data_IF_798860197300
#
_entry.id   IF_798860197300
#
_cell.length_a   1.000
_cell.length_b   1.000
_cell.length_c   1.000
_cell.angle_alpha   90.00
_cell.angle_beta   90.00
_cell.angle_gamma   90.00
#
_symmetry.space_group_name_H-M   'P 1'
#
loop_
_entity.id
_entity.type
_entity.pdbx_description
1 polymer ?
#
# COMPACT_ATOMS: atom_id res chain seq x y z
N UNK A 1 1.99 -8.79 19.26
CA UNK A 1 1.06 -7.58 18.51
C UNK A 1 2.00 -7.67 16.89
N UNK A 2 0.37 -7.09 16.12
CA UNK A 2 -0.10 -6.95 14.47
C UNK A 2 2.18 -6.32 13.81
N UNK A 3 2.54 -5.41 14.34
CA UNK A 3 3.63 -4.95 13.75
C UNK A 3 4.93 -5.76 13.60
N UNK A 4 4.55 -6.71 14.88
CA UNK A 4 5.75 -7.35 14.93
C UNK A 4 5.99 -8.39 14.14
N UNK A 5 4.87 -9.24 13.69
CA UNK A 5 5.11 -10.17 12.64
C UNK A 5 4.26 -9.41 11.44
N UNK A 6 4.04 -8.53 11.10
CA UNK A 6 4.57 -7.72 9.69
C UNK A 6 5.98 -7.28 9.88
N UNK A 7 7.20 -6.83 10.30
CA UNK A 7 8.16 -6.53 10.64
C UNK A 7 9.11 -7.27 11.28
N UNK A 8 9.11 -8.94 11.66
CA UNK A 8 9.62 -9.89 12.00
C UNK A 8 10.87 -9.81 10.85
N UNK A 9 11.77 -10.14 10.95
CA UNK A 9 13.36 -10.11 10.72
C UNK A 9 13.25 -8.93 9.46
N UNK A 10 12.29 -7.94 9.36
CA UNK A 10 12.55 -6.81 8.80
C UNK A 10 13.43 -5.76 9.13
N UNK A 11 15.28 -5.50 8.52
CA UNK A 11 16.39 -4.90 8.92
C UNK A 11 15.99 -3.58 8.40
N UNK A 12 15.26 -2.98 7.39
CA UNK A 12 15.15 -1.69 6.57
C UNK A 12 13.58 -1.96 5.88
N UNK A 13 13.13 -1.04 5.85
CA UNK A 13 11.94 -0.85 4.68
C UNK A 13 12.08 0.88 4.31
N UNK A 14 13.45 1.25 3.94
CA UNK A 14 14.01 2.66 3.54
C UNK A 14 14.26 2.53 2.01
N UNK A 15 13.51 3.71 1.23
CA UNK A 15 13.76 4.16 -0.59
C UNK A 15 15.03 4.69 -0.39
N UNK A 16 15.31 4.01 -1.62
CA UNK A 16 16.60 5.36 -2.25
C UNK A 16 15.83 6.67 -2.59
N UNK A 17 16.69 7.38 -1.73
CA UNK A 17 16.20 9.02 -2.31
C UNK A 17 16.09 9.62 -3.71
N UNK A 18 16.46 8.65 -4.83
CA UNK A 18 16.05 9.41 -6.36
C UNK A 18 14.60 9.55 -6.41
N UNK A 19 13.87 8.74 -5.76
CA UNK A 19 12.45 8.90 -6.12
C UNK A 19 11.03 8.78 -4.94
N UNK A 20 11.11 10.00 -4.63
CA UNK A 20 10.54 10.54 -3.11
C UNK A 20 9.15 10.04 -3.29
N UNK A 21 8.72 8.67 -2.16
CA UNK A 21 7.52 8.20 -1.68
C UNK A 21 6.80 9.18 -1.64
N UNK A 22 5.44 9.59 -1.62
CA UNK A 22 4.42 9.87 -0.80
C UNK A 22 4.35 9.72 0.79
N UNK A 23 3.84 10.93 1.69
CA UNK A 23 3.59 10.27 2.41
C UNK A 23 1.92 9.53 2.72
N UNK A 24 2.27 9.20 3.76
CA UNK A 24 0.52 8.44 4.18
C UNK A 24 0.47 9.28 5.79
N UNK A 25 -0.80 9.80 5.64
CA UNK A 25 -1.37 10.17 6.97
C UNK A 25 -2.34 9.13 7.44
N UNK A 26 -2.00 8.77 8.35
CA UNK A 26 -2.40 7.73 9.44
C UNK A 26 -3.60 7.85 10.24
N UNK A 27 -4.88 7.88 10.14
CA UNK A 27 -6.17 8.97 10.65
C UNK A 27 -7.03 7.21 11.13
N UNK A 28 -7.04 6.35 10.80
CA UNK A 28 -8.31 5.27 11.07
C UNK A 28 -7.74 4.83 13.19
N UNK A 29 -8.57 4.38 13.63
CA UNK A 29 -8.62 4.09 15.00
C UNK A 29 -7.89 2.50 14.99
N UNK A 30 -7.86 1.52 13.98
CA UNK A 30 -7.00 0.25 13.85
C UNK A 30 -6.08 0.50 12.81
N UNK A 31 -5.60 1.52 12.42
CA UNK A 31 -4.95 1.79 11.37
C UNK A 31 -3.31 2.33 12.28
N UNK A 32 -2.52 1.43 11.80
CA UNK A 32 -1.20 2.05 12.76
C UNK A 32 0.10 1.63 11.37
N UNK A 33 1.27 2.61 11.75
CA UNK A 33 2.74 3.04 10.98
C UNK A 33 2.87 1.90 10.66
N UNK A 34 4.02 1.37 9.67
CA UNK A 34 4.92 0.28 9.94
C UNK A 34 6.21 1.06 10.04
N UNK A 35 6.06 2.33 8.72
CA UNK A 35 7.53 2.75 9.09
C UNK A 35 7.52 4.22 9.25
N UNK A 36 7.85 5.24 10.26
CA UNK A 36 8.24 6.24 10.37
C UNK A 36 9.68 6.66 10.22
N UNK A 37 9.98 7.87 9.36
CA UNK A 37 11.50 8.12 9.10
C UNK A 37 11.74 9.59 10.20
N UNK A 38 12.95 9.61 10.14
CA UNK A 38 13.34 10.82 11.38
C UNK A 38 12.43 12.56 11.06
N UNK A 39 11.80 12.31 10.27
CA UNK A 39 10.99 13.56 10.12
C UNK A 39 9.32 13.26 10.06
N UNK A 40 9.22 12.00 10.87
CA UNK A 40 8.01 11.51 11.44
C UNK A 40 6.91 11.17 9.90
N UNK A 41 7.65 11.36 8.74
CA UNK A 41 6.83 10.64 7.54
C UNK A 41 6.96 9.17 7.20
N UNK A 42 5.28 8.85 7.63
CA UNK A 42 5.22 7.35 7.17
C UNK A 42 4.90 7.02 5.83
N UNK A 43 5.62 5.75 5.41
CA UNK A 43 5.51 5.01 4.00
C UNK A 43 4.69 3.95 3.64
N UNK A 44 5.06 3.33 4.94
CA UNK A 44 4.20 2.14 5.02
C UNK A 44 2.96 1.91 6.05
N UNK A 45 1.82 1.66 5.87
CA UNK A 45 0.70 1.45 7.14
C UNK A 45 0.14 -0.19 6.70
N UNK A 46 -0.46 -0.40 7.88
CA UNK A 46 -1.26 -1.17 7.93
C UNK A 46 -2.39 -1.02 8.88
N UNK A 47 -3.63 -1.63 8.61
CA UNK A 47 -5.12 -1.53 9.03
C UNK A 47 -5.81 -3.14 9.32
N UNK A 48 -6.28 -2.61 10.12
CA UNK A 48 -8.06 -3.59 10.12
C UNK A 48 -8.85 -2.76 10.04
N UNK A 49 -9.77 -3.74 9.34
CA UNK A 49 -11.21 -3.58 8.88
C UNK A 49 -12.20 -3.96 9.52
N UNK A 50 -12.47 -4.27 10.93
CA UNK A 50 -13.70 -5.47 10.89
C UNK A 50 -12.45 -6.66 11.45
N UNK A 51 -12.28 -7.56 10.95
CA UNK A 51 -11.65 -8.65 10.54
C UNK A 51 -11.07 -9.42 9.63
N UNK A 52 -11.24 -7.95 8.79
CA UNK A 52 -10.03 -7.51 7.49
C UNK A 52 -8.88 -6.81 7.72
N UNK A 53 -8.26 -6.73 6.67
CA UNK A 53 -6.92 -6.55 6.96
C UNK A 53 -6.46 -6.11 5.40
N UNK A 54 -6.07 -4.48 5.65
CA UNK A 54 -5.47 -3.72 4.85
C UNK A 54 -3.90 -3.73 5.05
N UNK A 55 -3.37 -3.14 3.84
CA UNK A 55 -1.49 -2.80 3.65
C UNK A 55 -1.82 -1.73 2.66
N UNK A 56 -0.92 -0.44 2.96
CA UNK A 56 -0.72 0.68 2.33
C UNK A 56 0.78 0.94 1.92
N UNK A 57 1.76 0.74 1.05
CA UNK A 57 2.90 1.15 0.22
C UNK A 57 2.84 2.46 -0.60
N UNK A 58 3.70 3.76 -0.01
CA UNK A 58 3.49 5.12 -0.63
C UNK A 58 4.49 4.69 -2.01
N UNK A 59 5.67 3.35 -1.69
CA UNK A 59 6.21 3.41 -3.14
C UNK A 59 6.31 1.85 -4.26
N UNK A 60 6.24 2.34 -4.86
CA UNK A 60 6.92 0.58 -5.06
C UNK A 60 7.66 -0.40 -4.96
N UNK A 61 9.07 -0.01 -4.87
CA UNK A 61 10.27 -0.71 -4.51
C UNK A 61 9.65 -1.42 -2.74
N UNK A 62 9.11 -0.56 -1.94
CA UNK A 62 8.46 -1.31 -0.88
C UNK A 62 8.00 -2.63 -1.02
N UNK A 63 7.35 -2.79 -2.18
CA UNK A 63 7.01 -4.63 -2.22
C UNK A 63 7.76 -5.23 -3.65
N UNK A 64 8.67 -4.12 -4.32
CA UNK A 64 8.78 -4.80 -5.53
C UNK A 64 10.59 -5.11 -5.73
N UNK A 65 11.57 -5.14 -4.85
CA UNK A 65 12.70 -5.34 -4.26
C UNK A 65 13.33 -6.48 -3.67
N UNK A 66 13.78 -7.64 -4.35
CA UNK A 66 14.31 -8.84 -3.69
C UNK A 66 14.99 -8.36 -2.17
N UNK A 67 14.95 -7.21 -1.79
CA UNK A 67 15.67 -6.48 -0.49
C UNK A 67 14.58 -6.39 0.50
N UNK A 68 13.51 -6.19 -0.30
CA UNK A 68 12.46 -5.86 1.00
C UNK A 68 11.44 -7.76 0.99
N UNK A 69 11.66 -8.64 0.47
CA UNK A 69 11.06 -10.02 0.19
C UNK A 69 10.58 -10.12 1.51
N UNK A 70 11.38 -10.03 2.83
CA UNK A 70 11.01 -10.72 3.99
C UNK A 70 9.42 -9.76 4.38
N UNK A 71 9.04 -8.58 4.30
CA UNK A 71 8.66 -7.60 4.67
C UNK A 71 7.34 -8.14 3.42
N UNK A 72 7.69 -8.60 2.19
CA UNK A 72 6.55 -8.76 1.46
C UNK A 72 5.63 -10.55 1.97
N UNK A 73 6.67 -10.93 2.04
CA UNK A 73 6.04 -12.11 2.59
C UNK A 73 5.69 -12.48 3.80
N UNK A 74 6.01 -11.31 5.02
CA UNK A 74 5.24 -11.20 6.25
C UNK A 74 3.60 -10.57 6.26
N UNK A 75 3.40 -9.39 4.70
CA UNK A 75 2.32 -8.64 4.46
C UNK A 75 1.85 -9.36 3.89
N UNK A 76 1.88 -10.45 3.02
CA UNK A 76 1.21 -11.39 2.52
C UNK A 76 0.46 -12.52 3.32
N UNK A 77 1.12 -12.82 4.01
CA UNK A 77 0.64 -13.65 5.14
C UNK A 77 -0.13 -13.31 6.14
N UNK A 78 0.29 -11.83 6.39
CA UNK A 78 -0.78 -11.00 7.30
C UNK A 78 -2.21 -11.01 6.85
N UNK A 79 -1.90 -10.52 5.79
CA UNK A 79 -3.37 -9.91 4.85
C UNK A 79 -3.88 -11.53 4.43
N UNK A 80 -3.50 -12.53 4.18
CA UNK A 80 -3.96 -13.98 3.76
C UNK A 80 -4.95 -14.00 5.17
N UNK A 81 -4.32 -14.28 6.55
CA UNK A 81 -4.31 -14.55 7.18
C UNK A 81 -5.26 -15.92 7.62
N UNK A 82 -4.03 -16.96 6.93
CA UNK A 82 -4.02 -18.13 7.16
C UNK A 82 -4.92 -18.95 6.35
N UNK A 83 -5.67 -18.76 5.23
CA UNK A 83 -6.78 -18.81 4.37
C UNK A 83 -5.92 -19.96 3.46
N UNK A 84 -4.75 -19.68 3.24
CA UNK A 84 -4.19 -20.06 1.92
C UNK A 84 -4.33 -20.07 1.04
N UNK A 85 -5.12 -19.17 0.55
CA UNK A 85 -5.81 -19.05 -1.38
C UNK A 85 -4.94 -18.08 -1.86
N UNK A 86 -5.25 -17.72 -3.20
CA UNK A 86 -4.18 -17.34 -3.98
C UNK A 86 -4.47 -15.84 -3.61
N UNK A 87 -3.08 -14.97 -4.46
CA UNK A 87 -2.95 -13.78 -4.41
C UNK A 87 -3.31 -13.46 -5.83
N UNK A 88 -3.79 -12.76 -6.15
CA UNK A 88 -4.07 -11.79 -7.21
C UNK A 88 -3.49 -10.80 -7.44
N UNK A 89 -2.30 -10.55 -8.35
CA UNK A 89 -1.78 -9.86 -8.41
C UNK A 89 -1.70 -8.91 -9.67
N UNK A 90 -1.68 -7.91 -9.71
CA UNK A 90 -1.65 -6.85 -10.86
C UNK A 90 -0.48 -7.01 -11.88
N UNK A 91 -0.53 -6.77 -12.85
CA UNK A 91 0.25 -6.85 -13.91
C UNK A 91 1.64 -5.85 -13.61
N UNK A 92 1.43 -4.91 -13.28
CA UNK A 92 2.56 -3.23 -13.02
C UNK A 92 2.94 -3.99 -11.96
N UNK A 93 2.77 -5.09 -11.48
CA UNK A 93 3.05 -5.21 -9.88
C UNK A 93 3.99 -6.96 -10.34
N UNK A 94 4.48 -7.19 -11.58
CA UNK A 94 5.26 -8.37 -11.49
C UNK A 94 6.53 -8.41 -10.81
N UNK A 95 7.38 -7.97 -10.80
CA UNK A 95 7.90 -7.85 -9.45
C UNK A 95 7.70 -8.37 -8.40
N UNK A 96 6.44 -8.27 -7.55
CA UNK A 96 6.00 -8.72 -6.86
C UNK A 96 5.43 -10.30 -6.58
N UNK A 97 4.92 -10.61 -7.89
CA UNK A 97 4.50 -11.16 -8.32
C UNK A 97 5.99 -12.39 -8.24
N UNK A 98 6.81 -12.50 -8.72
CA UNK A 98 7.94 -13.51 -9.42
C UNK A 98 8.43 -13.59 -7.90
N UNK A 99 8.52 -12.49 -6.94
CA UNK A 99 9.19 -12.80 -5.89
C UNK A 99 8.15 -14.00 -4.98
N UNK A 100 6.87 -13.66 -5.01
CA UNK A 100 6.08 -14.47 -3.94
C UNK A 100 6.23 -16.27 -5.09
N UNK A 101 6.36 -16.11 -6.32
CA UNK A 101 6.38 -17.39 -7.31
C UNK A 101 7.46 -18.00 -6.41
N UNK A 102 8.76 -17.72 -6.61
CA UNK A 102 9.98 -17.91 -6.34
C UNK A 102 10.39 -18.43 -4.22
N UNK A 103 8.69 -18.28 -3.78
CA UNK A 103 8.84 -18.43 -2.26
C UNK A 103 7.60 -19.49 -1.99
N UNK A 104 7.22 -20.06 -3.54
CA UNK A 104 6.05 -21.00 -3.39
C UNK A 104 4.87 -20.29 -2.98
N UNK A 105 4.45 -19.28 -2.78
CA UNK A 105 3.26 -18.89 -2.98
C UNK A 105 2.45 -18.72 -3.76
N UNK A 106 0.93 -19.32 -3.27
CA UNK A 106 0.27 -19.44 -4.38
C UNK A 106 0.18 -18.05 -5.38
N UNK A 107 0.34 -17.34 -6.24
CA UNK A 107 -0.07 -16.16 -6.91
C UNK A 107 -0.47 -16.20 -8.28
N UNK A 108 -1.12 -15.48 -9.18
CA UNK A 108 -1.44 -15.04 -10.25
C UNK A 108 -1.15 -13.92 -10.55
N UNK A 109 -0.68 -13.61 -11.58
CA UNK A 109 -1.15 -12.35 -12.69
C UNK A 109 -2.24 -12.55 -13.33
N UNK A 110 -3.40 -11.47 -12.52
CA UNK A 110 -4.79 -11.32 -12.77
C UNK A 110 -4.85 -9.76 -12.53
N UNK A 111 -6.23 -9.58 -13.42
CA UNK A 111 -7.40 -8.09 -12.97
C UNK A 111 -7.74 -8.40 -11.47
N UNK A 112 -8.67 -8.04 -10.99
CA UNK A 112 -9.53 -8.10 -9.91
C UNK A 112 -10.10 -9.44 -9.80
N UNK A 113 -9.86 -10.05 -9.11
CA UNK A 113 -10.74 -12.00 -8.69
C UNK A 113 -11.15 -12.07 -7.26
N UNK A 114 -12.69 -11.89 -7.42
CA UNK A 114 -13.51 -12.12 -6.04
C UNK A 114 -12.50 -13.38 -5.42
N UNK A 115 -12.14 -14.80 -5.90
CA UNK A 115 -12.13 -15.94 -5.29
C UNK A 115 -10.42 -15.85 -4.81
N UNK A 116 -9.57 -14.75 -5.16
CA UNK A 116 -8.59 -14.70 -3.94
C UNK A 116 -8.36 -14.29 -2.87
N UNK A 117 -7.64 -14.67 -1.83
CA UNK A 117 -7.91 -14.41 -0.73
C UNK A 117 -6.89 -13.12 0.02
N UNK A 118 -5.96 -12.68 -1.52
CA UNK A 118 -5.71 -11.59 -0.81
C UNK A 118 -5.24 -10.86 -2.31
N UNK A 119 -5.40 -9.81 -2.86
CA UNK A 119 -5.35 -8.92 -3.90
C UNK A 119 -4.23 -7.43 -3.99
N UNK A 120 -3.29 -7.80 -4.58
CA UNK A 120 -2.46 -6.69 -4.82
C UNK A 120 -2.28 -5.80 -5.71
N UNK A 121 -2.63 -4.57 -5.42
CA UNK A 121 -2.95 -3.22 -6.66
C UNK A 121 -2.21 -2.26 -6.52
N UNK A 122 -1.73 -1.50 -7.59
CA UNK A 122 -1.72 0.14 -7.60
C UNK A 122 -3.28 0.92 -7.59
N UNK A 123 -2.85 1.98 -7.10
CA UNK A 123 -3.41 3.20 -6.85
C UNK A 123 -4.38 3.87 -8.29
N UNK A 124 -3.88 3.02 -9.24
CA UNK A 124 -4.43 3.71 -10.22
C UNK A 124 -5.21 2.53 -11.57
N UNK A 125 -5.19 1.20 -10.58
CA UNK A 125 -6.38 0.40 -10.94
C UNK A 125 -7.50 0.49 -11.36
N UNK A 126 -8.44 0.67 -12.65
CA UNK A 126 -9.18 1.47 -13.30
C UNK A 126 -10.81 0.46 -12.40
N UNK A 127 -10.20 0.32 -10.75
CA UNK A 127 -11.18 -0.35 -10.47
C UNK A 127 -12.33 0.46 -9.41
N UNK A 128 -13.42 0.38 -9.03
CA UNK A 128 -14.19 0.76 -8.75
C UNK A 128 -13.85 0.52 -7.05
N UNK A 129 -13.63 2.09 -6.46
CA UNK A 129 -13.59 1.76 -4.70
C UNK A 129 -14.32 0.63 -4.50
N UNK A 130 -15.78 0.76 -4.55
CA UNK A 130 -16.66 0.13 -4.31
C UNK A 130 -16.26 -1.64 -4.16
N UNK A 131 -15.54 -2.11 -4.93
CA UNK A 131 -15.51 -3.30 -5.07
C UNK A 131 -14.05 -3.64 -5.11
N UNK A 132 -13.35 -2.88 -4.15
CA UNK A 132 -12.10 -2.91 -3.39
C UNK A 132 -12.41 -3.15 -1.98
N UNK A 133 -13.56 -2.01 -2.15
CA UNK A 133 -13.92 -2.10 -0.32
C UNK A 133 -14.77 -3.15 -0.06
N UNK A 134 -15.68 -3.74 -0.67
CA UNK A 134 -16.34 -4.93 -1.13
C UNK A 134 -15.90 -6.07 -0.58
N UNK A 135 -14.49 -6.59 -1.56
CA UNK A 135 -13.79 -7.96 -1.59
C UNK A 135 -13.02 -7.26 -0.17
N UNK A 136 -12.56 -6.53 0.62
CA UNK A 136 -11.95 -6.36 2.14
C UNK A 136 -12.98 -6.54 2.68
N UNK A 137 -14.57 -6.17 2.20
CA UNK A 137 -15.52 -6.37 2.78
C UNK A 137 -15.92 -7.90 3.32
N UNK A 138 -15.85 -8.75 2.83
CA UNK A 138 -15.60 -10.03 2.69
C UNK A 138 -14.70 -11.15 3.06
N UNK A 139 -13.74 -10.04 4.01
CA UNK A 139 -12.82 -10.59 5.21
C UNK A 139 -11.10 -10.77 4.13
N UNK A 140 -11.30 -10.15 3.09
CA UNK A 140 -10.21 -10.87 1.97
C UNK A 140 -9.00 -9.89 2.64
N UNK A 141 -8.08 -9.83 2.17
CA UNK A 141 -6.46 -9.35 2.26
C UNK A 141 -6.37 -8.10 0.75
N UNK A 142 -6.05 -6.59 1.24
CA UNK A 142 -5.59 -5.98 0.26
C UNK A 142 -4.25 -5.76 0.59
N UNK A 143 -3.22 -5.25 -0.63
CA UNK A 143 -2.08 -4.83 -0.68
C UNK A 143 -2.35 -3.89 -1.60
N UNK A 144 -2.41 -2.33 -1.47
CA UNK A 144 -2.43 -1.05 -1.94
C UNK A 144 -0.92 -0.47 -2.53
N UNK A 145 -0.47 0.12 -3.39
CA UNK A 145 0.94 0.64 -3.76
C UNK A 145 0.51 1.92 -4.56
N UNK A 146 1.27 2.73 -4.45
CA UNK A 146 0.89 3.84 -5.36
C UNK A 146 1.94 5.20 -4.50
N UNK A 147 1.82 6.21 -5.17
CA UNK A 147 1.79 7.57 -4.64
C UNK A 147 1.24 9.01 -5.41
N UNK A 148 0.67 9.75 -4.64
CA UNK A 148 0.08 10.73 -5.19
C UNK A 148 1.16 12.10 -6.12
N UNK A 149 1.99 11.84 -5.87
CA UNK A 149 3.21 12.80 -6.53
C UNK A 149 2.64 13.09 -7.84
N UNK A 150 2.61 12.29 -8.96
CA UNK A 150 2.46 12.34 -10.47
C UNK A 150 0.86 12.98 -10.46
N UNK A 151 0.00 12.81 -9.57
CA UNK A 151 -1.09 13.16 -10.06
C UNK A 151 -1.53 14.56 -9.11
N UNK A 152 -0.72 14.93 -8.14
CA UNK A 152 -0.42 16.19 -7.47
C UNK A 152 0.22 17.17 -8.37
N UNK A 153 1.13 16.50 -9.09
CA UNK A 153 1.47 17.51 -10.23
C UNK A 153 1.04 17.97 -11.45
N UNK A 154 0.01 17.05 -11.95
CA UNK A 154 -1.07 17.47 -12.57
C UNK A 154 -1.79 18.25 -12.41
N UNK A 155 -2.33 18.30 -11.22
CA UNK A 155 -3.52 18.96 -10.48
C UNK A 155 -3.32 19.88 -9.73
N UNK A 156 -2.70 20.88 -9.81
CA UNK A 156 -1.97 21.85 -8.87
C UNK A 156 -2.83 22.93 -8.25
N UNK A 157 -3.88 22.96 -8.81
CA UNK A 157 -5.21 23.55 -8.28
C UNK A 157 -6.13 22.58 -6.91
N UNK A 158 -5.98 21.73 -7.05
CA UNK A 158 -6.56 20.54 -6.51
C UNK A 158 -5.73 19.83 -4.99
N UNK A 159 -6.42 19.61 -4.45
CA UNK A 159 -6.67 18.91 -2.84
C UNK A 159 -5.99 17.69 -2.82
N UNK A 160 -5.08 17.31 -2.06
CA UNK A 160 -4.85 15.95 -2.73
C UNK A 160 -5.46 14.88 -1.66
N UNK A 161 -5.64 15.39 -0.38
CA UNK A 161 -6.71 14.76 0.47
C UNK A 161 -8.07 14.56 0.26
N UNK A 162 -8.63 15.64 -0.63
CA UNK A 162 -10.45 15.46 -0.84
C UNK A 162 -10.68 14.85 -2.43
N UNK A 163 -9.78 14.97 -3.22
CA UNK A 163 -9.96 15.22 -4.45
C UNK A 163 -8.91 14.27 -5.34
N UNK A 164 -7.84 13.66 -4.66
CA UNK A 164 -7.51 12.39 -5.74
C UNK A 164 -8.05 11.04 -5.38
N UNK A 165 -8.57 10.87 -6.53
CA UNK A 165 -9.16 9.49 -6.17
C UNK A 165 -9.05 8.29 -5.64
N UNK A 166 -7.74 8.22 -5.68
CA UNK A 166 -7.25 6.60 -4.37
C UNK A 166 -7.82 6.89 -2.97
N UNK A 167 -8.00 8.47 -2.70
CA UNK A 167 -7.92 8.65 -1.18
C UNK A 167 -9.54 7.99 -0.57
N UNK A 168 -10.12 8.33 -1.97
CA UNK A 168 -11.63 7.39 -2.09
C UNK A 168 -11.96 6.35 -0.78
N UNK A 169 -10.78 5.39 -1.41
CA UNK A 169 -10.35 3.88 -1.06
C UNK A 169 -9.63 4.48 0.02
N UNK A 170 -8.79 4.38 0.25
CA UNK A 170 -8.12 4.70 1.70
C UNK A 170 -8.40 5.34 2.86
N UNK A 171 -9.68 6.07 2.99
CA UNK A 171 -9.99 7.10 3.73
C UNK A 171 -10.63 6.18 4.91
N UNK A 172 -11.16 5.12 3.86
CA UNK A 172 -12.53 4.16 4.57
C UNK A 172 -11.54 3.67 5.19
N UNK A 173 -10.67 2.97 5.14
CA UNK A 173 -9.38 2.34 5.95
C UNK A 173 -8.50 2.95 6.97
N UNK A 174 -8.73 4.42 7.19
CA UNK A 174 -8.00 5.17 7.63
C UNK A 174 -6.58 5.80 7.38
N UNK A 175 -6.35 5.65 5.88
CA UNK A 175 -5.45 6.40 5.22
C UNK A 175 -5.70 7.25 4.05
N UNK A 176 -4.50 8.41 4.25
CA UNK A 176 -4.83 9.42 3.18
C UNK A 176 -3.30 9.86 2.59
N UNK A 177 -3.06 9.58 1.21
CA UNK A 177 -1.71 10.07 1.04
C UNK A 177 -1.60 11.74 0.75
N UNK A 178 -1.12 11.85 1.28
CA UNK A 178 -0.44 13.49 1.17
C UNK A 178 0.56 13.61 -0.34
N UNK A 179 0.01 14.69 -0.45
CA UNK A 179 0.85 15.52 -1.44
C UNK A 179 2.19 15.75 -0.73
N UNK A 180 3.21 15.51 -1.36
CA UNK A 180 4.71 16.59 -1.12
C UNK A 180 4.86 17.13 -2.46
N UNK A 181 4.60 18.47 -2.30
CA UNK A 181 4.82 19.52 -2.97
C UNK A 181 6.20 19.96 -2.58
N UNK A 182 7.66 19.76 -2.88
CA UNK A 182 8.25 20.69 -2.57
C UNK A 182 8.20 21.48 -1.83
N UNK A 183 8.54 22.11 -0.76
CA UNK A 183 8.37 23.26 -0.13
C UNK A 183 8.90 24.11 -0.85
N UNK A 184 8.12 25.58 -1.30
CA UNK A 184 8.37 26.19 -2.21
C UNK A 184 9.44 27.07 -1.90
N UNK A 185 10.06 26.84 -3.16
CA UNK A 185 11.26 27.83 -3.07
C UNK A 185 10.73 29.16 -2.95
N UNK A 186 10.32 29.60 -1.61
CA UNK A 186 11.02 31.28 -1.07
C UNK A 186 10.57 32.33 -2.15
N UNK A 187 8.95 32.62 -0.97
CA UNK A 187 8.96 34.07 -1.33
C UNK A 187 9.89 34.96 -1.10
N UNK A 188 10.92 35.60 -1.91
CA UNK A 188 11.48 36.95 -1.04
C UNK A 188 10.24 38.41 -1.35
N UNK A 189 9.96 39.17 -0.22
CA UNK A 189 9.55 39.95 -0.30
C UNK A 189 10.45 40.78 -1.01
#
# INVERSE_FOLDING_TARGET
>A
MDINRLLDRVTKLQLDRLDPPSHLLVHGALAFSLTVDDHQQIYVAAAFYGRRRVVVASHQDHINSPEQKQFILNAISWLDNGRQGNVAVEHELKNLHDILAEENVACELSSFKASASVYCCTLHSSKDADEVHKFVAEGKGVLIVGKARFWAQNNKDKNVLSEFPSNKILNRFGFSFLSILPILKTSRL
#
